data_IF_245861993556
#
_entry.id   IF_245861993556
#
_cell.length_a   1.000
_cell.length_b   1.000
_cell.length_c   1.000
_cell.angle_alpha   90.00
_cell.angle_beta   90.00
_cell.angle_gamma   90.00
#
_symmetry.space_group_name_H-M   'P 1'
#
loop_
_entity.id
_entity.type
_entity.pdbx_description
1 polymer ?
#
# COMPACT_ATOMS: atom_id res chain seq x y z
N UNK A 1 13.69 24.06 -22.31
CA UNK A 1 13.23 24.09 -20.93
C UNK A 1 13.74 25.18 -19.77
N UNK A 2 12.47 25.47 -19.04
CA UNK A 2 13.33 26.11 -18.18
C UNK A 2 13.13 24.92 -17.02
N UNK A 3 14.56 25.59 -15.66
CA UNK A 3 14.99 24.74 -14.78
C UNK A 3 13.83 23.57 -14.01
N UNK A 4 12.64 24.16 -13.91
CA UNK A 4 11.33 23.67 -13.62
C UNK A 4 11.05 22.74 -14.29
N UNK A 5 11.28 22.83 -15.85
CA UNK A 5 10.76 21.69 -16.47
C UNK A 5 11.91 20.51 -16.97
N UNK A 6 12.59 21.32 -16.98
CA UNK A 6 13.72 19.99 -16.32
C UNK A 6 13.68 18.86 -14.58
N UNK A 7 13.42 19.79 -14.44
CA UNK A 7 13.40 19.03 -12.31
C UNK A 7 11.96 18.05 -12.75
N UNK A 8 11.41 18.61 -13.26
CA UNK A 8 9.38 17.67 -13.82
C UNK A 8 9.83 16.61 -14.33
N UNK A 9 10.60 16.59 -15.82
CA UNK A 9 10.92 15.39 -16.51
C UNK A 9 11.39 14.37 -15.72
N UNK A 10 12.75 15.10 -14.91
CA UNK A 10 13.67 13.70 -14.17
C UNK A 10 12.92 13.14 -13.21
N UNK A 11 11.87 13.89 -12.59
CA UNK A 11 11.07 13.57 -11.45
C UNK A 11 10.02 12.46 -12.04
N UNK A 12 9.06 12.84 -12.93
CA UNK A 12 8.40 12.06 -13.82
C UNK A 12 9.01 10.57 -14.71
N UNK A 13 10.26 10.78 -14.89
CA UNK A 13 11.27 9.70 -14.96
C UNK A 13 12.10 9.11 -14.13
N UNK A 14 11.99 9.00 -13.24
CA UNK A 14 12.20 8.17 -12.05
C UNK A 14 10.93 7.13 -11.34
N UNK A 15 10.14 8.18 -11.26
CA UNK A 15 8.92 7.70 -11.26
C UNK A 15 8.39 6.37 -11.94
N UNK A 16 8.39 7.00 -13.39
CA UNK A 16 7.88 5.76 -14.22
C UNK A 16 8.81 4.74 -14.70
N UNK A 17 10.21 4.68 -14.28
CA UNK A 17 11.32 3.75 -14.16
C UNK A 17 10.77 3.14 -12.91
N UNK A 18 10.51 3.51 -11.91
CA UNK A 18 10.46 3.06 -10.35
C UNK A 18 8.74 2.17 -10.78
N UNK A 19 8.07 2.55 -11.27
CA UNK A 19 6.73 1.84 -11.67
C UNK A 19 7.03 0.94 -12.98
N UNK A 20 7.87 1.11 -13.86
CA UNK A 20 7.82 0.18 -14.72
C UNK A 20 8.74 -1.41 -14.31
N UNK A 21 9.84 -0.68 -13.74
CA UNK A 21 10.70 -2.11 -13.02
C UNK A 21 9.83 -2.90 -11.80
N UNK A 22 9.51 -2.25 -10.93
CA UNK A 22 8.26 -2.58 -9.71
C UNK A 22 7.16 -3.34 -10.47
N UNK A 23 6.95 -3.62 -11.61
CA UNK A 23 6.22 -4.20 -12.47
C UNK A 23 6.57 -5.11 -13.44
N UNK A 24 7.83 -5.07 -13.65
CA UNK A 24 8.28 -6.18 -13.90
C UNK A 24 9.00 -7.47 -13.19
N UNK A 25 9.15 -6.90 -12.14
CA UNK A 25 10.17 -7.44 -10.70
C UNK A 25 8.79 -8.11 -9.80
N UNK A 26 7.82 -8.08 -10.49
CA UNK A 26 6.25 -8.31 -9.36
C UNK A 26 6.63 -10.02 -9.63
N UNK A 27 5.89 -10.43 -8.49
CA UNK A 27 5.44 -11.94 -8.62
C UNK A 27 4.24 -12.21 -9.21
N UNK A 28 4.16 -13.28 -9.79
CA UNK A 28 2.63 -13.87 -10.61
C UNK A 28 1.72 -13.92 -9.59
N UNK A 29 0.53 -13.00 -9.34
CA UNK A 29 -0.75 -13.25 -8.71
C UNK A 29 -1.28 -14.51 -8.86
N UNK A 30 -1.63 -15.44 -7.78
CA UNK A 30 -2.58 -16.47 -7.61
C UNK A 30 -1.66 -17.48 -8.31
N UNK A 31 -2.54 -18.80 -9.15
CA UNK A 31 -1.81 -19.80 -9.72
C UNK A 31 -0.97 -19.61 -10.65
N UNK A 32 0.21 -19.72 -10.65
CA UNK A 32 1.04 -20.00 -11.60
C UNK A 32 0.81 -20.88 -13.10
N UNK A 33 0.96 -20.56 -13.97
CA UNK A 33 0.89 -21.49 -15.16
C UNK A 33 1.25 -22.40 -15.49
N UNK A 34 2.82 -22.58 -14.35
CA UNK A 34 3.75 -23.74 -14.60
C UNK A 34 3.29 -24.96 -13.70
N UNK A 35 3.12 -26.10 -14.00
CA UNK A 35 2.23 -27.15 -13.34
C UNK A 35 3.37 -27.53 -11.88
N UNK A 36 4.55 -27.50 -12.03
CA UNK A 36 5.88 -27.64 -11.35
C UNK A 36 5.86 -26.46 -10.58
N UNK A 37 5.30 -25.23 -10.25
CA UNK A 37 5.05 -23.87 -9.43
C UNK A 37 4.54 -24.27 -8.05
N UNK A 38 5.24 -24.88 -6.89
CA UNK A 38 4.16 -25.03 -5.83
C UNK A 38 4.16 -24.20 -4.93
N UNK A 39 4.23 -22.43 -5.76
CA UNK A 39 4.03 -21.15 -5.06
C UNK A 39 2.06 -20.96 -4.86
N UNK A 40 1.68 -21.62 -5.72
CA UNK A 40 0.10 -21.77 -5.47
C UNK A 40 -0.37 -22.61 -4.35
N UNK A 41 0.06 -23.44 -3.80
CA UNK A 41 -0.38 -24.07 -2.62
C UNK A 41 0.38 -23.06 -1.03
N UNK A 42 1.62 -22.89 -1.32
CA UNK A 42 2.39 -21.67 -0.64
C UNK A 42 2.12 -20.33 -0.64
N UNK A 43 1.27 -19.87 -0.54
CA UNK A 43 1.08 -18.60 0.33
C UNK A 43 2.14 -18.30 1.20
N UNK A 44 3.05 -17.69 1.04
CA UNK A 44 3.91 -17.74 2.24
C UNK A 44 3.69 -16.56 3.42
N UNK A 45 3.17 -15.97 2.85
CA UNK A 45 2.57 -14.55 4.05
C UNK A 45 1.34 -15.13 4.36
N UNK A 46 0.08 -15.47 3.95
CA UNK A 46 -1.06 -16.25 4.57
C UNK A 46 -0.75 -16.77 5.51
N UNK A 47 0.16 -18.17 5.40
CA UNK A 47 0.38 -19.01 6.37
C UNK A 47 0.78 -18.82 7.35
N UNK A 48 2.29 -17.50 7.04
CA UNK A 48 2.83 -16.92 7.92
C UNK A 48 2.12 -16.05 9.43
N UNK A 49 1.15 -15.42 8.46
CA UNK A 49 0.91 -14.41 9.25
C UNK A 49 -0.24 -15.80 10.06
N UNK A 50 -1.27 -16.14 9.67
CA UNK A 50 -1.72 -17.10 10.24
C UNK A 50 -1.03 -18.55 11.12
N UNK A 51 0.27 -18.23 11.32
CA UNK A 51 1.08 -19.51 12.30
C UNK A 51 1.53 -18.45 13.61
N UNK A 52 1.99 -16.91 13.33
CA UNK A 52 2.20 -16.18 13.67
C UNK A 52 1.78 -14.82 14.44
N UNK A 53 0.79 -14.56 14.19
CA UNK A 53 0.18 -13.51 14.34
C UNK A 53 -0.01 -13.41 16.05
N UNK A 54 -0.51 -14.31 16.62
CA UNK A 54 -0.45 -14.36 17.70
C UNK A 54 0.92 -13.71 18.46
N UNK A 55 1.87 -14.57 18.24
CA UNK A 55 3.38 -14.65 18.43
C UNK A 55 3.42 -12.94 18.57
N UNK A 56 3.72 -12.44 17.05
CA UNK A 56 4.74 -11.51 16.85
C UNK A 56 3.74 -10.20 17.59
N UNK A 57 2.35 -9.96 17.44
CA UNK A 57 1.83 -8.98 17.89
C UNK A 57 0.24 -8.97 18.76
N UNK A 58 0.61 -9.96 19.48
CA UNK A 58 -0.33 -10.33 20.52
C UNK A 58 -2.10 -10.03 20.30
N UNK A 59 -2.37 -10.17 19.10
CA UNK A 59 -3.59 -10.01 18.50
C UNK A 59 -4.51 -10.76 18.39
N UNK A 60 -5.41 -11.72 19.02
CA UNK A 60 -6.19 -12.60 18.61
C UNK A 60 -6.47 -13.36 17.39
N UNK A 61 -6.94 -11.40 16.73
CA UNK A 61 -7.92 -11.48 16.05
C UNK A 61 -6.46 -11.91 14.25
N UNK A 62 -6.73 -12.61 13.53
CA UNK A 62 -5.73 -12.46 12.00
C UNK A 62 -6.04 -11.14 11.18
N UNK A 63 -6.92 -11.26 11.37
CA UNK A 63 -7.62 -9.92 10.35
C UNK A 63 -6.66 -8.50 11.22
N UNK A 64 -7.34 -8.53 12.36
CA UNK A 64 -6.70 -7.36 13.08
C UNK A 64 -5.43 -6.91 12.83
N UNK A 65 -4.46 -8.20 13.30
CA UNK A 65 -2.83 -7.78 13.21
C UNK A 65 -2.41 -7.51 11.93
N UNK A 66 -2.76 -7.76 10.49
CA UNK A 66 -2.62 -7.28 9.58
C UNK A 66 -3.02 -6.02 9.18
N UNK A 67 -4.36 -5.62 9.38
CA UNK A 67 -4.24 -3.86 8.75
C UNK A 67 -3.44 -2.85 10.17
N UNK A 68 -3.63 -3.31 11.18
CA UNK A 68 -2.96 -2.56 11.93
C UNK A 68 -1.14 -2.74 12.35
N UNK A 69 -1.02 -4.19 12.99
CA UNK A 69 0.27 -4.49 12.79
C UNK A 69 1.20 -4.33 11.38
N UNK A 70 1.01 -5.85 10.93
CA UNK A 70 1.85 -5.85 9.40
C UNK A 70 2.00 -4.85 8.27
N UNK A 71 0.61 -4.59 7.93
CA UNK A 71 0.16 -3.41 7.39
C UNK A 71 -0.51 -2.03 7.37
N UNK A 72 -0.02 -1.71 8.91
CA UNK A 72 -0.46 -0.54 9.59
C UNK A 72 -0.71 0.45 8.88
N UNK A 73 0.93 0.58 7.96
CA UNK A 73 0.98 2.01 6.98
C UNK A 73 0.41 2.38 5.87
N UNK A 74 -0.65 1.06 5.64
CA UNK A 74 -1.17 1.52 4.42
C UNK A 74 -2.65 1.99 5.10
N UNK A 75 -2.83 1.30 6.67
CA UNK A 75 -4.71 2.03 7.31
C UNK A 75 -3.99 3.22 7.86
N UNK A 76 -2.78 3.46 7.89
CA UNK A 76 -2.12 5.17 8.42
C UNK A 76 -2.41 6.34 7.07
N UNK A 77 -2.49 5.64 6.19
CA UNK A 77 -2.68 6.21 5.14
C UNK A 77 -4.53 6.47 4.65
N UNK A 78 -5.11 5.18 4.93
CA UNK A 78 -6.49 5.27 4.87
C UNK A 78 -7.65 6.63 5.77
N UNK A 79 -6.45 6.24 7.50
CA UNK A 79 -6.91 7.62 8.24
C UNK A 79 -6.40 9.11 8.00
N UNK A 80 -5.42 9.02 7.07
CA UNK A 80 -4.94 10.41 6.35
C UNK A 80 -5.94 10.54 5.29
N UNK A 81 -6.22 9.33 4.19
CA UNK A 81 -7.20 10.51 3.43
C UNK A 81 -8.52 10.59 3.88
N UNK A 82 -8.99 9.47 4.81
CA UNK A 82 -10.68 10.20 5.76
C UNK A 82 -10.32 11.16 6.47
N UNK A 83 -9.20 11.53 7.11
CA UNK A 83 -9.20 12.90 7.61
C UNK A 83 -8.85 14.52 6.84
N UNK A 84 -8.09 13.91 5.89
CA UNK A 84 -7.87 14.98 4.49
C UNK A 84 -9.87 15.24 3.81
N UNK A 85 -10.72 14.14 3.51
CA UNK A 85 -11.58 14.68 3.48
C UNK A 85 -12.52 15.30 3.89
N UNK A 86 -13.08 14.90 5.26
CA UNK A 86 -13.43 15.65 6.26
C UNK A 86 -13.21 16.77 6.46
N UNK A 87 -11.88 17.06 6.76
CA UNK A 87 -11.53 18.95 7.00
C UNK A 87 -11.93 19.00 5.40
N UNK A 88 -11.44 18.52 4.30
CA UNK A 88 -11.83 19.28 2.87
C UNK A 88 -13.31 19.88 2.88
N UNK A 89 -14.27 19.06 3.67
CA UNK A 89 -15.88 19.40 3.81
C UNK A 89 -15.95 20.11 4.88
N UNK A 90 -15.11 20.50 5.74
CA UNK A 90 -15.38 21.22 6.16
C UNK A 90 -15.21 22.66 6.37
N UNK A 91 -14.02 22.63 5.01
CA UNK A 91 -13.07 24.13 4.32
C UNK A 91 -14.14 24.45 3.89
N UNK A 92 -14.53 23.59 2.41
CA UNK A 92 -15.87 23.99 1.88
C UNK A 92 -16.88 25.07 2.32
N UNK A 93 -17.44 24.51 3.57
CA UNK A 93 -18.89 24.66 4.26
C UNK A 93 -18.71 25.45 5.27
N UNK A 94 -17.53 26.14 5.06
CA UNK A 94 -16.96 26.73 6.65
C UNK A 94 -17.56 28.11 6.40
N UNK A 95 -18.18 28.89 7.18
CA UNK A 95 -18.73 30.17 7.39
C UNK A 95 -17.57 30.76 7.11
N UNK A 96 -16.85 31.83 6.45
CA UNK A 96 -16.01 32.95 6.42
C UNK A 96 -17.05 33.91 7.17
N UNK A 97 -16.98 34.37 8.28
CA UNK A 97 -17.71 35.68 8.49
C UNK A 97 -15.85 36.87 8.34
N UNK A 98 -16.75 37.71 7.64
CA UNK A 98 -15.61 38.83 7.39
C UNK A 98 -15.27 39.71 8.83
#
# INVERSE_FOLDING_TARGET
MTKRDILAVVFFVVVAVFFVFSALMMRSFGPSADPNDTDYFNAPMDDYIIDNTQSETGANNGVTSVVFDYRGFDTLGEATVLFTAVAGVVLVFRRLKK
#
